data_IF_558374136002
#
_entry.id   IF_558374136002
#
_cell.length_a   1.000
_cell.length_b   1.000
_cell.length_c   1.000
_cell.angle_alpha   90.00
_cell.angle_beta   90.00
_cell.angle_gamma   90.00
#
_symmetry.space_group_name_H-M   'P 1'
#
loop_
_entity.id
_entity.type
_entity.pdbx_description
1 polymer ?
#
# COMPACT_ATOMS: atom_id res chain seq x y z
N UNK A 1 2.07 -1.09 15.79
CA UNK A 1 2.61 -0.17 14.97
C UNK A 1 3.33 1.13 15.70
N UNK A 2 4.78 1.26 15.48
CA UNK A 2 5.49 2.56 15.96
C UNK A 2 4.97 4.05 15.55
N UNK A 3 4.50 4.66 16.23
CA UNK A 3 4.21 6.36 16.54
C UNK A 3 5.21 6.88 15.56
N UNK A 4 4.89 7.32 14.34
CA UNK A 4 5.70 8.44 13.55
C UNK A 4 5.44 9.65 12.95
N UNK A 5 6.39 11.14 13.76
CA UNK A 5 5.80 11.96 13.53
C UNK A 5 5.57 12.60 11.98
N UNK A 6 5.22 12.87 11.56
CA UNK A 6 4.81 13.52 10.31
C UNK A 6 5.02 15.33 10.24
N UNK A 7 5.51 16.03 9.15
CA UNK A 7 5.69 17.57 9.11
C UNK A 7 6.26 18.21 10.04
N UNK A 8 7.37 17.85 10.36
CA UNK A 8 8.00 18.76 11.89
C UNK A 8 7.30 18.07 13.28
N UNK A 9 6.15 16.97 13.37
CA UNK A 9 5.74 16.51 14.50
C UNK A 9 4.32 17.39 14.37
N UNK A 10 3.85 17.76 13.48
CA UNK A 10 2.40 18.56 13.71
C UNK A 10 1.48 17.17 13.84
N UNK A 11 1.73 16.21 13.14
CA UNK A 11 0.71 15.05 12.70
C UNK A 11 1.60 13.83 13.13
N UNK A 12 0.84 13.06 13.21
CA UNK A 12 1.52 11.39 13.66
C UNK A 12 0.29 10.11 13.18
N UNK A 13 1.52 9.29 12.82
CA UNK A 13 0.41 8.17 12.10
C UNK A 13 1.54 6.94 12.68
N UNK A 14 0.57 5.70 12.76
CA UNK A 14 1.32 4.84 13.64
C UNK A 14 1.58 3.72 12.31
N UNK A 15 2.57 3.22 11.95
CA UNK A 15 3.28 2.74 11.40
C UNK A 15 3.47 1.35 11.22
N UNK A 16 3.79 -0.04 10.48
CA UNK A 16 4.15 -1.24 10.88
C UNK A 16 5.61 -0.63 11.01
N UNK A 17 6.28 -1.47 12.16
CA UNK A 17 8.11 -1.62 12.17
C UNK A 17 8.66 -1.55 10.86
N UNK A 18 8.62 -2.32 9.90
CA UNK A 18 8.90 -2.58 9.02
C UNK A 18 9.60 -1.47 7.99
N UNK A 19 8.43 -0.51 8.00
CA UNK A 19 8.22 0.59 6.70
C UNK A 19 9.70 1.63 7.58
N UNK A 20 10.50 2.47 6.61
CA UNK A 20 11.23 3.08 6.48
C UNK A 20 11.14 4.51 5.65
N UNK A 21 11.88 5.16 6.32
CA UNK A 21 11.27 7.15 5.44
C UNK A 21 12.41 6.93 4.14
N UNK A 22 11.28 7.64 2.99
CA UNK A 22 12.41 7.82 1.72
C UNK A 22 12.89 8.66 1.77
N UNK A 23 13.39 9.65 2.70
CA UNK A 23 14.07 10.97 2.36
C UNK A 23 15.30 9.98 3.50
N UNK A 24 15.64 9.13 3.93
CA UNK A 24 16.92 9.08 4.35
C UNK A 24 17.45 8.19 2.87
N UNK A 25 17.26 8.54 1.74
CA UNK A 25 18.15 7.81 0.63
C UNK A 25 17.61 8.79 -0.75
N UNK A 26 16.98 9.99 -1.03
CA UNK A 26 16.32 10.77 -1.85
C UNK A 26 15.93 11.70 -1.22
N UNK A 27 16.04 12.97 -2.38
CA UNK A 27 14.93 14.29 -1.98
C UNK A 27 12.98 13.55 -1.88
N UNK A 28 12.70 14.23 -0.71
CA UNK A 28 10.98 14.40 -1.19
C UNK A 28 10.60 15.66 -0.92
N UNK A 29 9.17 16.22 -1.85
CA UNK A 29 9.07 17.28 -1.59
C UNK A 29 8.65 17.77 -0.10
N UNK A 30 8.95 19.16 0.33
CA UNK A 30 8.38 19.36 1.52
C UNK A 30 7.02 18.99 2.37
N UNK A 31 6.09 19.44 1.51
CA UNK A 31 4.48 19.07 1.73
C UNK A 31 4.35 17.36 1.74
N UNK A 32 5.11 16.61 1.27
CA UNK A 32 5.30 15.20 0.89
C UNK A 32 6.02 14.84 1.88
N UNK A 33 5.41 13.01 2.74
CA UNK A 33 6.33 11.89 3.45
C UNK A 33 5.96 11.06 3.06
N UNK A 34 7.15 10.04 2.53
CA UNK A 34 6.93 9.05 1.91
C UNK A 34 7.83 8.04 2.78
N UNK A 35 6.70 6.81 2.94
CA UNK A 35 7.54 5.72 3.79
C UNK A 35 7.12 4.54 2.90
N UNK A 36 8.29 3.41 2.95
CA UNK A 36 8.44 2.14 2.23
C UNK A 36 8.50 0.69 2.97
N UNK A 37 7.40 -0.29 2.63
CA UNK A 37 7.95 -1.60 3.32
C UNK A 37 8.90 -2.34 2.91
N UNK A 38 9.42 -2.53 3.80
CA UNK A 38 10.58 -3.09 3.75
C UNK A 38 10.73 -4.93 4.43
N UNK A 39 9.67 -5.00 4.55
CA UNK A 39 9.71 -6.69 5.62
C UNK A 39 8.02 -7.48 5.41
N UNK A 40 6.90 -6.48 4.43
CA UNK A 40 6.04 -7.99 3.44
C UNK A 40 7.19 -8.99 3.05
N UNK A 41 7.52 -10.07 4.11
CA UNK A 41 7.63 -11.50 3.38
C UNK A 41 6.43 -11.82 2.86
N UNK A 42 6.23 -12.09 1.60
CA UNK A 42 5.37 -13.46 1.21
C UNK A 42 4.75 -14.36 1.97
N UNK A 43 3.70 -14.45 2.45
CA UNK A 43 3.21 -15.76 3.56
C UNK A 43 4.40 -16.74 2.99
N UNK A 44 4.91 -17.74 4.01
CA UNK A 44 5.37 -18.70 3.38
C UNK A 44 4.10 -20.20 3.66
N UNK A 45 3.89 -20.16 2.41
CA UNK A 45 2.74 -20.88 2.24
C UNK A 45 3.02 -22.39 2.82
N UNK A 46 2.12 -22.83 3.85
CA UNK A 46 2.43 -24.24 4.50
C UNK A 46 2.88 -25.14 4.28
N UNK A 47 3.94 -25.40 4.59
CA UNK A 47 4.44 -26.69 4.71
C UNK A 47 4.21 -27.82 3.85
N UNK A 48 4.64 -28.18 2.39
CA UNK A 48 5.07 -29.56 2.11
C UNK A 48 5.73 -29.96 3.13
N UNK A 49 5.50 -30.31 4.26
CA UNK A 49 6.40 -31.22 4.81
C UNK A 49 6.15 -32.85 4.31
N UNK A 50 6.76 -33.49 3.15
CA UNK A 50 6.25 -34.95 2.74
C UNK A 50 7.39 -35.50 2.16
N UNK A 51 8.18 -35.93 2.73
CA UNK A 51 9.48 -36.56 2.03
C UNK A 51 9.40 -37.91 1.50
N UNK A 52 10.61 -38.10 0.57
CA UNK A 52 11.37 -39.01 0.23
C UNK A 52 11.88 -38.94 -1.21
N UNK A 53 13.13 -39.01 -0.87
CA UNK A 53 13.65 -38.93 -2.17
C UNK A 53 13.42 -39.72 -3.21
N UNK A 54 13.84 -39.16 -4.63
CA UNK A 54 14.16 -39.52 -5.98
C UNK A 54 14.83 -38.63 -7.44
N UNK A 55 15.96 -39.09 -7.21
CA UNK A 55 16.57 -38.55 -8.55
C UNK A 55 16.16 -38.88 -9.89
N UNK A 56 15.21 -37.72 -10.37
CA UNK A 56 14.54 -38.08 -11.77
C UNK A 56 15.09 -36.95 -12.81
N UNK A 57 15.79 -37.24 -13.92
CA UNK A 57 15.61 -36.52 -14.57
C UNK A 57 14.88 -35.79 -15.84
N UNK A 58 14.84 -34.43 -16.05
CA UNK A 58 13.73 -33.98 -16.38
C UNK A 58 13.81 -34.00 -17.86
N UNK A 59 12.37 -34.83 -18.86
CA UNK A 59 12.20 -34.91 -19.82
C UNK A 59 11.53 -34.05 -19.92
N UNK A 60 11.11 -33.30 -21.22
CA UNK A 60 10.04 -32.68 -21.94
C UNK A 60 9.18 -32.74 -22.57
N UNK A 61 8.06 -32.44 -21.72
CA UNK A 61 6.46 -32.18 -22.47
C UNK A 61 5.85 -31.25 -22.54
N UNK A 62 5.22 -30.43 -23.54
CA UNK A 62 4.25 -29.24 -23.56
C UNK A 62 2.87 -30.09 -23.30
N UNK A 63 1.80 -29.84 -22.47
CA UNK A 63 0.49 -29.85 -23.03
C UNK A 63 -0.36 -28.50 -22.44
N UNK A 64 -0.73 -27.53 -23.18
CA UNK A 64 -1.88 -27.48 -23.08
C UNK A 64 -3.22 -27.45 -21.83
N UNK A 65 -3.86 -27.07 -21.04
CA UNK A 65 -4.87 -26.88 -20.06
C UNK A 65 -4.82 -26.14 -19.14
N UNK A 66 -6.47 -25.63 -19.72
CA UNK A 66 -7.62 -24.57 -18.19
C UNK A 66 -7.06 -24.95 -16.98
N UNK A 67 -7.02 -23.74 -16.40
CA UNK A 67 -7.21 -24.22 -14.46
C UNK A 67 -7.28 -23.28 -14.32
N UNK A 68 -8.87 -23.05 -13.68
CA UNK A 68 -8.58 -22.05 -13.28
C UNK A 68 -8.28 -22.06 -11.43
N UNK A 69 -7.03 -21.00 -11.12
CA UNK A 69 -6.65 -20.94 -10.05
C UNK A 69 -7.22 -19.76 -8.98
N UNK A 70 -7.90 -20.64 -7.83
CA UNK A 70 -8.27 -19.56 -6.88
C UNK A 70 -7.01 -18.58 -6.74
N UNK A 71 -7.76 -17.22 -6.42
CA UNK A 71 -6.59 -16.02 -6.10
C UNK A 71 -6.31 -15.78 -4.98
N UNK A 72 -5.63 -16.90 -3.70
CA UNK A 72 -4.92 -16.64 -2.15
C UNK A 72 -4.98 -15.60 -2.23
N UNK A 73 -5.81 -14.87 -1.54
CA UNK A 73 -5.56 -13.54 -1.01
C UNK A 73 -4.77 -13.28 -0.03
N UNK A 74 -3.68 -13.81 0.04
CA UNK A 74 -2.69 -13.25 0.66
C UNK A 74 -1.67 -12.21 0.22
N UNK A 75 -2.21 -10.93 0.82
CA UNK A 75 -2.00 -9.41 0.47
C UNK A 75 -0.56 -9.01 1.31
N UNK A 76 -0.08 -9.99 1.18
CA UNK A 76 1.87 -10.17 1.42
C UNK A 76 2.40 -9.64 0.25
N UNK A 77 1.74 -8.23 -0.38
CA UNK A 77 2.92 -7.52 -1.62
C UNK A 77 3.79 -6.80 -1.22
N UNK A 78 5.18 -7.39 -1.35
CA UNK A 78 6.33 -6.76 -1.33
C UNK A 78 5.90 -5.45 -2.06
N UNK A 79 7.02 -4.32 -1.32
CA UNK A 79 7.13 -2.97 -2.13
C UNK A 79 5.35 -1.78 -2.07
N UNK A 80 5.41 -2.39 -0.85
CA UNK A 80 4.40 -0.89 -0.64
C UNK A 80 4.79 0.09 -0.12
N UNK A 81 4.27 0.87 -0.54
CA UNK A 81 4.95 2.47 -0.19
C UNK A 81 3.09 3.14 0.49
N UNK A 82 3.46 4.29 1.61
CA UNK A 82 2.61 4.79 2.02
C UNK A 82 3.27 6.36 1.65
N UNK A 83 2.21 7.11 0.89
CA UNK A 83 2.60 8.35 0.71
C UNK A 83 1.40 9.43 1.37
N UNK A 84 2.17 10.43 2.26
CA UNK A 84 1.26 11.43 2.69
C UNK A 84 1.68 12.89 2.23
N UNK A 85 0.45 13.22 1.59
CA UNK A 85 0.86 15.07 1.11
C UNK A 85 -0.66 15.55 1.69
N UNK A 86 0.08 16.89 1.49
CA UNK A 86 -0.67 18.10 2.28
C UNK A 86 -1.43 18.56 1.26
N UNK A 87 -2.61 18.85 0.88
CA UNK A 87 -3.37 19.23 -0.33
C UNK A 87 -4.34 20.66 0.26
N UNK A 88 -3.55 21.57 -0.82
CA UNK A 88 -5.14 22.75 -0.65
C UNK A 88 -6.32 21.68 -0.99
N UNK A 89 -7.42 22.72 -0.20
CA UNK A 89 -9.01 22.46 0.14
C UNK A 89 -9.37 22.77 -1.43
N UNK A 90 -10.34 22.35 -1.65
CA UNK A 90 -10.67 22.08 -3.42
C UNK A 90 -12.55 22.73 -2.81
N UNK A 91 -12.57 23.98 -3.59
CA UNK A 91 -13.59 24.49 -3.15
C UNK A 91 -14.81 24.14 -4.39
N UNK A 92 -16.21 23.99 -3.69
CA UNK A 92 -17.04 23.00 -4.60
C UNK A 92 -17.25 21.46 -4.67
N UNK A 93 -16.12 21.09 -3.83
CA UNK A 93 -15.94 19.64 -3.41
C UNK A 93 -16.65 18.99 -2.30
N UNK A 94 -17.67 18.65 -2.42
CA UNK A 94 -18.40 17.86 -1.33
C UNK A 94 -17.49 16.55 -0.44
N UNK A 95 -17.70 16.62 0.51
CA UNK A 95 -16.96 15.81 1.44
C UNK A 95 -17.07 14.65 1.64
N UNK A 96 -18.35 14.08 1.09
CA UNK A 96 -18.21 12.75 0.60
C UNK A 96 -17.74 12.19 -0.47
N UNK A 97 -17.74 13.30 -1.50
CA UNK A 97 -17.06 12.98 -2.86
C UNK A 97 -15.07 13.29 -3.15
N UNK A 98 -14.53 14.11 -2.27
CA UNK A 98 -13.36 15.16 -2.07
C UNK A 98 -12.23 13.14 -2.37
N UNK A 99 -12.86 12.11 -1.68
CA UNK A 99 -12.15 10.89 -1.77
C UNK A 99 -12.09 10.28 -3.26
N UNK A 100 -13.06 10.51 -4.16
CA UNK A 100 -13.22 10.16 -5.21
C UNK A 100 -12.29 11.02 -6.27
N UNK A 101 -12.76 12.77 -6.34
CA UNK A 101 -11.96 13.73 -6.48
C UNK A 101 -10.52 13.68 -6.51
N UNK A 102 -9.94 13.36 -5.91
CA UNK A 102 -8.69 13.57 -5.40
C UNK A 102 -7.97 12.04 -6.19
N UNK A 103 -8.40 10.81 -6.30
CA UNK A 103 -8.93 9.72 -6.86
C UNK A 103 -8.34 10.13 -8.05
N UNK A 104 -9.60 10.63 -8.68
CA UNK A 104 -9.71 10.14 -10.18
C UNK A 104 -8.46 11.43 -10.86
N UNK A 105 -7.68 12.08 -10.09
CA UNK A 105 -7.08 13.13 -10.50
C UNK A 105 -5.95 11.98 -10.23
N UNK A 106 -5.48 11.57 -9.46
CA UNK A 106 -3.91 10.46 -9.16
C UNK A 106 -4.03 9.73 -10.65
N UNK A 107 -5.36 8.90 -10.69
CA UNK A 107 -5.40 7.90 -11.92
C UNK A 107 -5.03 8.50 -12.91
N UNK A 108 -5.95 9.76 -13.21
CA UNK A 108 -5.41 10.72 -14.53
C UNK A 108 -3.67 10.91 -14.99
N UNK A 109 -3.49 11.65 -13.50
CA UNK A 109 -2.19 12.09 -13.82
C UNK A 109 -1.21 10.51 -14.43
N UNK A 110 -1.79 9.48 -13.92
CA UNK A 110 -0.80 8.22 -13.62
C UNK A 110 -1.15 7.78 -15.52
N UNK A 111 -2.34 8.04 -16.13
CA UNK A 111 -2.65 7.73 -17.40
C UNK A 111 -3.50 5.89 -17.22
N UNK A 112 -3.72 5.87 -16.21
CA UNK A 112 -4.83 4.72 -16.05
C UNK A 112 -6.14 5.02 -16.72
N UNK A 113 -6.12 3.56 -17.76
CA UNK A 113 -7.18 3.52 -18.25
C UNK A 113 -8.71 3.41 -18.04
N UNK A 114 -8.65 2.28 -16.38
CA UNK A 114 -9.68 2.95 -15.93
C UNK A 114 -9.24 3.12 -14.18
N UNK A 115 -10.56 4.04 -14.03
CA UNK A 115 -10.34 4.59 -12.21
C UNK A 115 -11.95 3.40 -11.23
N UNK A 116 -11.73 2.34 -11.54
CA UNK A 116 -13.25 1.77 -11.31
C UNK A 116 -13.44 1.87 -9.51
N UNK A 117 -14.01 3.14 -9.00
CA UNK A 117 -14.42 3.02 -7.59
C UNK A 117 -15.31 2.53 -7.30
N UNK A 118 -15.23 0.87 -6.98
CA UNK A 118 -17.03 0.60 -6.63
C UNK A 118 -17.36 1.23 -5.70
N UNK A 119 -18.91 1.01 -6.01
CA UNK A 119 -19.88 2.08 -4.77
C UNK A 119 -19.19 2.12 -3.35
N UNK A 120 -19.25 3.75 -2.67
CA UNK A 120 -18.82 4.09 -1.82
C UNK A 120 -17.32 3.60 -0.92
N UNK A 121 -16.50 4.95 -1.63
CA UNK A 121 -15.36 4.78 -0.17
C UNK A 121 -16.18 5.62 0.92
N UNK A 122 -16.04 4.78 2.24
CA UNK A 122 -16.47 5.39 3.47
C UNK A 122 -15.07 5.56 4.55
N UNK A 123 -14.65 6.70 4.31
CA UNK A 123 -13.27 6.76 5.19
C UNK A 123 -13.79 6.69 6.26
N UNK A 124 -13.53 5.57 7.49
CA UNK A 124 -14.04 6.18 8.59
C UNK A 124 -12.60 5.91 9.89
N UNK A 125 -12.21 7.31 9.68
CA UNK A 125 -10.93 7.16 10.73
C UNK A 125 -11.82 8.81 11.66
N UNK A 126 -11.68 8.88 13.09
CA UNK A 126 -11.11 9.82 13.78
C UNK A 126 -9.71 10.21 14.04
N UNK A 127 -9.68 11.45 13.87
CA UNK A 127 -8.39 12.21 13.90
C UNK A 127 -8.64 12.27 15.11
N UNK A 128 -7.65 12.36 16.19
CA UNK A 128 -7.07 12.79 17.68
C UNK A 128 -6.10 14.05 17.66
N UNK A 129 -6.57 15.14 17.77
CA UNK A 129 -5.63 16.51 17.36
C UNK A 129 -5.02 15.94 19.33
N UNK A 130 -3.33 16.08 19.17
CA UNK A 130 -3.06 16.28 20.30
C UNK A 130 -2.39 17.20 20.78
N UNK A 131 -2.66 17.68 21.89
CA UNK A 131 -2.69 18.99 22.36
C UNK A 131 -1.23 18.89 22.61
N UNK A 132 -0.45 19.80 21.92
CA UNK A 132 1.32 20.24 21.62
C UNK A 132 1.32 21.08 23.14
N UNK A 133 1.92 19.87 23.54
CA UNK A 133 3.31 21.03 25.17
C UNK A 133 4.05 21.60 24.58
N UNK A 134 4.60 22.92 24.60
CA UNK A 134 5.27 23.82 24.66
C UNK A 134 6.93 23.24 24.94
#
# INVERSE_FOLDING_TARGET
>A
GIKRPLFGGALRVRLPPSYRDVSDVREVPDHQEVWQDFLSSPSPSPSVVGANGASGSYDGRREEGGGGGGGSSDGGGRGRVLVVEILTYQDGVEDDDAGRFFFDDLADANGAAASPLGRKFSASGTATVGSGEE
#
